data_IF_335579965602
#
_entry.id   IF_335579965602
#
_cell.length_a   1.000
_cell.length_b   1.000
_cell.length_c   1.000
_cell.angle_alpha   90.00
_cell.angle_beta   90.00
_cell.angle_gamma   90.00
#
_symmetry.space_group_name_H-M   'P 1'
#
loop_
_entity.id
_entity.type
_entity.pdbx_description
1 polymer ?
#
# COMPACT_ATOMS: atom_id res chain seq x y z
N UNK A 1 -8.30 -5.56 3.79
CA UNK A 1 -8.83 -5.36 4.96
C UNK A 1 -9.74 -6.59 5.45
N UNK A 2 -10.06 -7.54 4.83
CA UNK A 2 -11.41 -8.49 4.99
C UNK A 2 -10.67 -9.46 5.69
N UNK A 3 -9.58 -9.65 5.14
CA UNK A 3 -8.67 -10.86 5.86
C UNK A 3 -7.94 -10.30 7.26
N UNK A 4 -8.02 -9.12 7.35
CA UNK A 4 -7.42 -8.62 8.88
C UNK A 4 -8.45 -8.69 9.67
N UNK A 5 -9.76 -8.36 9.10
CA UNK A 5 -11.13 -8.17 10.26
C UNK A 5 -11.35 -10.11 10.38
N UNK A 6 -11.12 -10.91 9.69
CA UNK A 6 -11.60 -12.18 9.74
C UNK A 6 -10.52 -12.34 11.07
N UNK A 7 -9.23 -12.40 10.95
CA UNK A 7 -7.84 -12.53 11.73
C UNK A 7 -8.32 -12.13 13.18
N UNK A 8 -8.83 -11.30 13.23
CA UNK A 8 -8.88 -9.95 14.51
C UNK A 8 -10.36 -10.75 15.00
N UNK A 9 -10.92 -11.07 14.41
CA UNK A 9 -12.17 -11.58 15.26
C UNK A 9 -12.79 -13.05 15.32
N UNK A 10 -11.63 -13.36 14.42
CA UNK A 10 -11.37 -15.35 15.05
C UNK A 10 -12.33 -15.92 14.01
N UNK A 11 -12.65 -14.99 13.08
CA UNK A 11 -13.65 -15.88 11.81
C UNK A 11 -13.17 -16.45 10.87
N UNK A 12 -13.50 -17.58 11.21
CA UNK A 12 -12.76 -19.09 9.95
C UNK A 12 -13.50 -18.72 8.83
N UNK A 13 -12.79 -18.83 7.72
CA UNK A 13 -13.15 -18.56 6.09
C UNK A 13 -14.12 -19.26 5.39
N UNK A 14 -14.34 -20.30 6.13
CA UNK A 14 -15.16 -21.74 5.72
C UNK A 14 -16.31 -21.54 6.56
N UNK A 15 -16.57 -20.92 7.50
CA UNK A 15 -17.70 -20.50 8.46
C UNK A 15 -19.34 -20.86 7.77
N UNK A 16 -19.68 -20.32 6.41
CA UNK A 16 -20.28 -20.20 5.88
C UNK A 16 -20.32 -20.96 4.68
N UNK A 17 -19.30 -21.37 4.04
CA UNK A 17 -19.09 -21.73 3.08
C UNK A 17 -19.53 -23.82 3.11
N UNK A 18 -20.17 -24.15 1.87
CA UNK A 18 -20.48 -25.40 1.56
C UNK A 18 -18.85 -25.92 0.91
N UNK A 19 -18.49 -27.09 1.45
CA UNK A 19 -17.53 -28.14 1.05
C UNK A 19 -17.46 -29.16 0.13
N UNK A 20 -17.08 -29.20 -0.81
CA UNK A 20 -17.41 -30.67 -1.57
C UNK A 20 -17.24 -31.70 -0.76
N UNK A 21 -16.50 -32.13 0.42
CA UNK A 21 -16.25 -33.45 1.00
C UNK A 21 -17.78 -33.16 1.98
N UNK A 22 -18.34 -32.44 1.84
CA UNK A 22 -20.35 -32.90 3.08
C UNK A 22 -21.36 -33.93 1.86
N UNK A 23 -20.57 -34.18 0.64
CA UNK A 23 -21.43 -34.63 -0.37
C UNK A 23 -20.58 -36.13 -0.10
N UNK A 24 -19.82 -36.46 0.75
CA UNK A 24 -18.99 -38.01 0.97
C UNK A 24 -19.50 -38.39 1.50
N UNK A 25 -19.74 -40.50 1.13
CA UNK A 25 -20.24 -41.16 1.89
C UNK A 25 -19.69 -41.49 3.29
N UNK A 26 -18.43 -41.04 3.77
CA UNK A 26 -18.09 -40.95 4.68
C UNK A 26 -17.71 -39.50 5.66
N UNK A 27 -18.84 -38.83 5.32
CA UNK A 27 -18.87 -37.63 5.85
C UNK A 27 -19.31 -37.51 6.85
N UNK A 28 -19.01 -37.20 8.64
CA UNK A 28 -19.03 -36.92 9.73
C UNK A 28 -19.86 -35.72 10.27
N UNK A 29 -21.08 -36.38 9.37
CA UNK A 29 -21.96 -34.70 10.00
C UNK A 29 -21.87 -34.00 11.18
N UNK A 30 -22.22 -34.88 12.20
CA UNK A 30 -22.02 -34.34 13.44
C UNK A 30 -20.88 -33.64 13.78
N UNK A 31 -19.84 -33.98 13.33
CA UNK A 31 -18.66 -33.70 13.68
C UNK A 31 -18.50 -32.25 12.91
N UNK A 32 -18.52 -32.17 12.36
CA UNK A 32 -18.70 -31.38 11.16
C UNK A 32 -19.48 -29.93 11.80
N UNK A 33 -20.60 -30.20 12.17
CA UNK A 33 -21.45 -29.17 12.74
C UNK A 33 -20.92 -28.61 14.66
N UNK A 34 -20.10 -30.04 15.09
CA UNK A 34 -19.33 -28.86 16.12
C UNK A 34 -18.48 -28.76 15.83
N UNK A 35 -17.50 -28.73 14.69
CA UNK A 35 -16.26 -27.91 14.58
C UNK A 35 -16.93 -26.15 14.07
N UNK A 36 -17.97 -26.20 13.38
CA UNK A 36 -18.74 -25.16 12.95
C UNK A 36 -19.48 -24.34 13.93
N UNK A 37 -19.49 -25.09 14.91
CA UNK A 37 -20.44 -24.68 16.50
C UNK A 37 -19.00 -23.47 17.06
N UNK A 38 -18.60 -24.85 17.69
CA UNK A 38 -16.63 -23.89 17.67
C UNK A 38 -16.28 -22.88 17.19
N UNK A 39 -16.03 -22.98 15.99
CA UNK A 39 -15.62 -21.78 15.45
C UNK A 39 -16.77 -20.01 15.35
N UNK A 40 -17.59 -20.76 15.13
CA UNK A 40 -19.03 -19.62 15.43
C UNK A 40 -18.54 -19.19 16.90
N UNK A 41 -18.28 -19.45 18.51
CA UNK A 41 -18.32 -19.41 19.01
C UNK A 41 -17.58 -18.46 19.77
N UNK A 42 -16.12 -18.59 19.15
CA UNK A 42 -14.74 -18.09 19.08
C UNK A 42 -14.95 -16.79 18.48
N UNK A 43 -15.45 -17.09 17.25
CA UNK A 43 -15.61 -15.58 16.20
C UNK A 43 -16.49 -14.27 17.62
N UNK A 44 -17.06 -15.17 18.05
CA UNK A 44 -18.35 -13.98 19.07
C UNK A 44 -17.71 -13.68 20.34
N UNK A 45 -17.26 -14.41 20.49
CA UNK A 45 -16.30 -13.98 21.91
C UNK A 45 -14.96 -13.18 21.25
N UNK A 46 -14.51 -13.60 20.32
CA UNK A 46 -13.53 -12.47 19.73
C UNK A 46 -14.29 -11.10 19.06
N UNK A 47 -15.75 -10.73 18.83
CA UNK A 47 -16.20 -9.99 18.84
C UNK A 47 -16.39 -8.39 20.30
N UNK A 48 -16.85 -9.46 20.77
CA UNK A 48 -16.69 -8.40 22.09
C UNK A 48 -15.14 -8.33 23.12
N UNK A 49 -14.20 -8.29 21.86
CA UNK A 49 -12.88 -7.80 22.46
C UNK A 49 -12.84 -6.41 21.59
N UNK A 50 -12.15 -5.68 22.40
CA UNK A 50 -11.68 -3.93 21.67
C UNK A 50 -10.79 -4.04 20.77
N UNK A 51 -11.61 -3.88 19.22
CA UNK A 51 -11.24 -4.02 18.10
C UNK A 51 -9.79 -2.76 17.62
N UNK A 52 -8.62 -2.67 16.90
CA UNK A 52 -8.40 -1.37 16.67
C UNK A 52 -9.13 -0.72 15.32
N UNK A 53 -8.79 0.62 15.37
CA UNK A 53 -9.42 1.54 14.10
C UNK A 53 -8.73 1.05 12.48
N UNK A 54 -9.34 0.82 11.89
CA UNK A 54 -9.25 0.68 10.39
C UNK A 54 -8.90 1.57 9.84
N UNK A 55 -7.88 1.58 8.47
CA UNK A 55 -7.89 3.21 7.88
C UNK A 55 -7.74 2.49 6.57
N UNK A 56 -8.36 2.55 5.63
CA UNK A 56 -8.33 2.09 4.10
C UNK A 56 -8.46 3.63 3.21
N UNK A 57 -7.63 3.30 2.25
CA UNK A 57 -7.32 4.33 1.48
C UNK A 57 -7.52 3.56 0.30
N UNK A 58 -7.62 4.08 -1.13
CA UNK A 58 -7.90 4.30 -2.55
C UNK A 58 -7.84 4.90 -3.01
N UNK A 59 -7.54 5.63 -4.26
CA UNK A 59 -7.19 6.69 -5.13
C UNK A 59 -8.17 6.37 -5.54
N UNK A 60 -8.91 5.07 -5.87
CA UNK A 60 -10.26 4.78 -7.26
C UNK A 60 -11.42 4.78 -6.05
N UNK A 61 -12.28 5.52 -6.61
CA UNK A 61 -13.98 5.88 -5.68
C UNK A 61 -14.48 4.15 -5.88
N UNK A 62 -14.28 3.53 -7.34
CA UNK A 62 -15.05 2.50 -7.41
C UNK A 62 -14.79 1.30 -6.47
N UNK A 63 -13.38 0.94 -6.29
CA UNK A 63 -12.32 0.34 -5.54
C UNK A 63 -12.69 0.63 -4.33
N UNK A 64 -13.04 2.04 -3.35
CA UNK A 64 -13.30 2.43 -2.38
C UNK A 64 -15.24 1.65 -2.26
N UNK A 65 -15.69 2.02 -2.66
CA UNK A 65 -17.29 1.46 -3.17
C UNK A 65 -17.45 -0.02 -3.09
N UNK A 66 -16.33 -0.80 -3.77
CA UNK A 66 -16.58 -2.26 -3.93
C UNK A 66 -15.81 -2.57 -2.79
N UNK A 67 -14.85 -2.34 -1.88
CA UNK A 67 -14.25 -2.12 -0.97
C UNK A 67 -14.95 -2.30 0.52
N UNK A 68 -16.09 -1.45 0.50
CA UNK A 68 -17.84 -1.53 1.72
C UNK A 68 -18.51 -2.50 1.13
N UNK A 69 -18.96 -2.65 0.18
CA UNK A 69 -19.41 -3.56 -0.33
C UNK A 69 -18.97 -5.34 0.14
N UNK A 70 -17.43 -5.65 -0.25
CA UNK A 70 -16.82 -6.56 0.41
C UNK A 70 -17.05 -7.10 1.54
N UNK A 71 -16.73 -5.55 2.43
CA UNK A 71 -16.76 -5.99 3.92
C UNK A 71 -18.13 -6.43 4.39
N UNK A 72 -19.34 -5.75 3.50
CA UNK A 72 -20.53 -6.25 3.64
C UNK A 72 -21.37 -7.86 3.74
N UNK A 73 -20.54 -8.05 2.60
CA UNK A 73 -20.66 -9.36 2.27
C UNK A 73 -20.14 -10.71 3.05
N UNK A 74 -18.40 -9.93 3.41
CA UNK A 74 -18.37 -11.02 3.73
C UNK A 74 -19.03 -11.16 5.93
N UNK A 75 -19.95 -10.20 5.91
CA UNK A 75 -20.37 -10.50 7.20
C UNK A 75 -20.11 -9.67 8.23
N UNK A 76 -19.50 -8.46 7.91
CA UNK A 76 -18.49 -7.55 8.60
C UNK A 76 -19.29 -6.05 9.04
N UNK A 77 -20.95 -6.06 8.23
CA UNK A 77 -21.77 -4.98 8.42
C UNK A 77 -21.54 -4.12 9.79
N UNK A 78 -21.80 -4.63 10.70
CA UNK A 78 -21.82 -3.89 12.20
C UNK A 78 -20.46 -3.42 12.48
N UNK A 79 -19.17 -3.86 11.86
CA UNK A 79 -18.04 -3.45 11.96
C UNK A 79 -17.38 -1.66 10.95
N UNK A 80 -18.14 -1.60 10.31
CA UNK A 80 -18.47 -0.51 9.52
C UNK A 80 -17.64 0.52 9.80
N UNK A 81 -18.40 0.94 11.64
CA UNK A 81 -18.27 2.58 12.32
C UNK A 81 -17.20 1.98 12.66
N UNK A 82 -16.42 1.47 12.92
CA UNK A 82 -14.56 1.07 13.18
C UNK A 82 -13.84 1.32 11.99
N UNK A 83 -14.27 1.02 10.71
CA UNK A 83 -13.58 1.39 9.25
C UNK A 83 -13.49 2.54 8.64
N UNK A 84 -12.89 3.50 8.87
CA UNK A 84 -12.37 4.84 7.53
C UNK A 84 -12.14 4.26 6.27
N UNK A 85 -13.23 4.13 5.88
CA UNK A 85 -12.60 3.84 4.08
C UNK A 85 -13.25 5.17 3.30
N UNK A 86 -12.11 5.55 2.94
CA UNK A 86 -12.22 7.15 1.91
C UNK A 86 -11.37 7.11 0.40
N UNK A 87 -11.44 7.81 -0.52
CA UNK A 87 -10.82 8.21 -1.49
C UNK A 87 -9.98 8.95 -1.26
N UNK A 88 -8.57 8.17 -1.42
CA UNK A 88 -7.32 9.27 -0.97
C UNK A 88 -6.25 9.02 -1.99
N UNK A 89 -5.31 10.16 -2.18
CA UNK A 89 -4.33 9.63 -3.09
C UNK A 89 -3.02 10.21 -2.34
N UNK A 90 -2.04 9.08 -2.54
CA UNK A 90 -0.43 9.76 -1.63
C UNK A 90 0.09 10.76 -1.49
N UNK A 91 -0.84 11.65 -2.62
CA UNK A 91 -0.55 13.11 -1.80
C UNK A 91 -1.38 13.91 -0.31
N UNK A 92 -2.83 13.02 -0.50
CA UNK A 92 -3.08 13.31 0.98
C UNK A 92 -3.21 12.83 2.00
N UNK A 93 -2.65 12.60 2.33
CA UNK A 93 -2.59 11.56 3.79
C UNK A 93 -2.82 12.62 4.38
N UNK A 94 -3.71 11.50 5.66
CA UNK A 94 -4.03 12.62 7.22
C UNK A 94 -3.05 12.66 7.76
N UNK A 95 -2.87 13.41 9.14
CA UNK A 95 -1.65 13.39 9.62
C UNK A 95 -1.50 12.38 10.67
N UNK A 96 -1.29 11.37 10.77
CA UNK A 96 -1.42 10.51 11.53
C UNK A 96 -0.19 10.26 12.52
N UNK A 97 0.53 11.09 12.71
CA UNK A 97 1.17 11.57 14.04
C UNK A 97 0.61 12.44 15.16
N UNK A 98 -0.32 12.81 14.98
CA UNK A 98 -1.36 12.80 16.42
C UNK A 98 -1.95 12.06 17.11
N UNK A 99 -2.12 10.48 16.23
CA UNK A 99 -2.59 9.70 17.06
C UNK A 99 -2.12 8.58 18.15
N UNK A 100 -0.92 8.91 18.30
CA UNK A 100 -0.07 8.35 19.16
C UNK A 100 -0.28 6.60 19.34
N UNK A 101 -0.57 6.14 18.64
CA UNK A 101 -0.91 4.67 18.36
C UNK A 101 0.18 4.04 17.20
N UNK A 102 0.31 2.13 18.23
CA UNK A 102 1.03 1.96 17.37
C UNK A 102 0.67 1.41 15.57
N UNK A 103 0.85 1.28 14.54
CA UNK A 103 0.23 1.33 13.26
C UNK A 103 1.43 0.14 12.97
N UNK A 104 0.36 -0.32 12.06
CA UNK A 104 0.49 -1.44 11.08
C UNK A 104 -0.04 -1.27 9.55
N UNK A 105 1.07 -1.00 8.75
CA UNK A 105 0.94 -0.57 7.04
C UNK A 105 0.80 -1.63 6.11
N UNK A 106 -0.03 -2.13 5.52
CA UNK A 106 -0.25 -2.79 4.48
C UNK A 106 -0.91 -1.92 3.23
N UNK A 107 -0.12 -2.62 2.25
CA UNK A 107 -0.58 -1.96 0.85
C UNK A 107 0.14 -2.38 -0.41
N UNK A 108 -0.41 -2.87 -1.71
CA UNK A 108 -0.86 -3.28 -2.60
C UNK A 108 -0.82 -2.16 -3.77
N UNK A 109 0.80 -1.40 -3.47
CA UNK A 109 0.40 -0.43 -5.11
C UNK A 109 0.77 -1.36 -6.75
N UNK A 110 0.25 -0.19 -7.02
CA UNK A 110 -0.05 -0.64 -8.49
C UNK A 110 1.66 -1.19 -9.38
N UNK A 111 1.53 -1.98 -10.34
CA UNK A 111 3.08 -3.12 -10.63
C UNK A 111 3.51 -2.35 -11.86
N UNK A 112 2.84 -1.74 -12.52
CA UNK A 112 3.60 -1.41 -14.09
C UNK A 112 3.77 -2.53 -14.68
N UNK A 113 2.53 -2.91 -15.08
CA UNK A 113 3.10 -4.28 -16.53
C UNK A 113 3.63 -3.38 -17.72
N UNK A 114 2.82 -2.30 -18.02
CA UNK A 114 3.23 -1.75 -19.06
C UNK A 114 4.32 -0.65 -19.66
N UNK A 115 5.03 -0.80 -21.04
CA UNK A 115 6.41 0.03 -21.36
C UNK A 115 6.55 1.07 -21.09
N UNK A 116 7.50 1.75 -19.96
CA UNK A 116 6.97 3.37 -19.58
C UNK A 116 6.84 3.37 -18.42
N UNK A 117 5.96 2.68 -17.85
CA UNK A 117 5.45 2.81 -16.39
C UNK A 117 6.82 2.34 -15.72
N UNK A 118 8.05 1.99 -15.95
CA UNK A 118 8.89 1.30 -14.65
C UNK A 118 9.52 2.52 -14.03
N UNK A 119 9.63 3.29 -14.66
CA UNK A 119 9.79 4.53 -14.22
C UNK A 119 9.18 5.40 -13.43
N UNK A 120 7.66 5.54 -13.93
CA UNK A 120 6.95 5.78 -13.09
C UNK A 120 6.55 4.93 -11.60
N UNK A 121 6.88 3.93 -11.75
CA UNK A 121 6.45 2.91 -10.44
C UNK A 121 7.56 3.06 -9.22
N UNK A 122 8.82 3.01 -10.13
CA UNK A 122 9.67 3.66 -9.11
C UNK A 122 9.70 5.04 -8.17
N UNK A 123 9.58 5.76 -8.90
CA UNK A 123 9.46 7.47 -8.10
C UNK A 123 8.15 6.94 -7.31
N UNK A 124 6.87 6.08 -7.76
CA UNK A 124 5.69 5.75 -6.65
C UNK A 124 6.21 5.11 -5.91
N UNK A 125 6.84 4.26 -5.67
CA UNK A 125 7.95 3.46 -4.07
C UNK A 125 8.90 4.43 -3.42
N UNK A 126 9.46 5.43 -4.07
CA UNK A 126 10.19 6.36 -3.79
C UNK A 126 9.51 7.41 -2.90
N UNK A 127 8.57 7.42 -3.50
CA UNK A 127 7.21 8.82 -2.56
C UNK A 127 6.41 8.09 -1.80
N UNK A 128 6.15 6.56 -2.05
CA UNK A 128 5.29 5.75 -0.72
C UNK A 128 6.49 5.67 0.61
N UNK A 129 8.00 5.77 0.42
CA UNK A 129 9.11 5.50 1.01
C UNK A 129 8.85 6.84 2.23
N UNK A 130 8.96 7.77 1.61
CA UNK A 130 8.97 8.86 1.46
C UNK A 130 8.72 9.61 2.74
N UNK A 131 6.76 8.99 2.67
CA UNK A 131 5.64 9.19 3.16
C UNK A 131 5.37 8.63 4.20
N UNK A 132 5.77 7.04 4.64
CA UNK A 132 5.99 6.50 5.42
C UNK A 132 7.00 6.63 6.31
N UNK A 133 7.99 7.49 6.11
CA UNK A 133 8.83 7.88 7.01
C UNK A 133 8.70 8.92 7.54
N UNK A 134 7.89 9.77 6.94
CA UNK A 134 7.55 11.37 7.84
C UNK A 134 6.11 10.76 8.59
N UNK A 135 5.18 9.95 8.40
CA UNK A 135 4.03 9.81 8.70
C UNK A 135 3.77 8.75 9.34
N UNK A 136 5.12 7.56 9.16
CA UNK A 136 4.96 6.24 10.41
C UNK A 136 5.89 6.03 10.77
N UNK A 137 6.79 6.88 11.33
CA UNK A 137 8.23 6.73 11.81
C UNK A 137 7.91 5.19 13.29
N UNK A 138 9.24 4.06 12.68
CA UNK A 138 9.29 3.55 13.77
C UNK A 138 8.08 2.44 13.50
N UNK A 139 7.28 2.90 13.09
CA UNK A 139 6.14 1.24 12.42
C UNK A 139 6.10 0.56 11.78
N UNK A 140 5.48 -0.77 11.85
CA UNK A 140 5.83 -1.09 10.95
C UNK A 140 4.48 -1.39 9.75
N UNK A 141 5.55 -1.74 8.44
CA UNK A 141 4.90 -2.04 7.45
C UNK A 141 5.28 -3.09 6.90
N UNK A 142 4.09 -3.92 5.69
CA UNK A 142 4.30 -4.59 4.89
C UNK A 142 3.76 -4.21 3.07
N UNK A 143 4.70 -4.25 2.15
CA UNK A 143 4.34 -3.27 1.10
C UNK A 143 4.93 -4.84 -0.01
N UNK A 144 3.90 -4.78 -0.86
CA UNK A 144 3.73 -5.92 -1.79
C UNK A 144 4.44 -4.85 -3.49
N UNK A 145 5.69 -5.71 -4.09
CA UNK A 145 6.39 -5.39 -5.08
C UNK A 145 6.34 -6.03 -5.91
N UNK A 146 6.15 -5.95 -7.23
CA UNK A 146 6.03 -6.55 -8.88
C UNK A 146 7.48 -7.35 -8.80
N UNK A 147 8.96 -5.87 -8.20
CA UNK A 147 9.74 -6.07 -8.80
C UNK A 147 10.79 -5.88 -7.77
N UNK A 148 12.44 -6.23 -7.42
CA UNK A 148 12.96 -6.64 -6.26
C UNK A 148 12.97 -4.92 -5.86
N UNK A 149 13.45 -4.61 -7.18
CA UNK A 149 14.08 -3.00 -7.30
C UNK A 149 13.38 -1.82 -6.91
N UNK A 150 11.94 -2.36 -7.05
CA UNK A 150 10.72 -1.74 -6.07
C UNK A 150 10.87 -1.51 -5.30
N UNK A 151 10.96 -2.88 -4.52
CA UNK A 151 10.80 -3.50 -3.31
C UNK A 151 11.95 -2.79 -2.11
N UNK A 152 13.24 -2.35 -2.58
CA UNK A 152 14.75 -2.46 -1.93
C UNK A 152 14.83 -0.83 -1.85
N UNK A 153 13.83 0.18 -2.49
CA UNK A 153 13.68 1.18 -1.74
C UNK A 153 12.75 2.08 -1.04
N UNK A 154 11.98 1.11 -0.86
CA UNK A 154 11.41 0.70 0.79
C UNK A 154 12.71 1.49 2.15
N UNK A 155 12.30 2.01 2.29
CA UNK A 155 13.36 2.48 3.88
C UNK A 155 12.89 1.71 5.20
N UNK A 156 13.29 0.96 5.44
CA UNK A 156 12.88 -0.35 6.77
C UNK A 156 14.18 -0.87 7.71
N UNK A 157 14.43 -0.90 8.19
CA UNK A 157 15.27 -1.29 9.47
C UNK A 157 14.79 -3.36 9.39
N UNK A 158 15.99 -3.71 9.30
CA UNK A 158 16.33 -4.96 8.91
C UNK A 158 14.93 -6.04 8.48
N UNK A 159 14.79 -5.39 7.10
CA UNK A 159 13.82 -5.73 6.30
C UNK A 159 13.78 -6.86 6.07
N UNK A 160 12.97 -7.82 6.05
CA UNK A 160 12.50 -9.03 5.08
C UNK A 160 11.87 -8.68 4.13
N UNK A 161 11.97 -9.47 3.38
CA UNK A 161 11.52 -10.08 1.91
C UNK A 161 11.00 -11.68 1.81
N UNK A 162 9.76 -11.70 0.99
CA UNK A 162 9.39 -12.76 0.98
C UNK A 162 9.04 -12.70 -0.29
N UNK A 163 9.41 -13.85 -1.44
CA UNK A 163 8.67 -14.12 -2.82
C UNK A 163 7.83 -14.99 -2.91
N UNK A 164 6.97 -14.90 -3.59
CA UNK A 164 5.76 -15.40 -3.63
C UNK A 164 5.12 -15.41 -4.99
N UNK A 165 4.39 -16.25 -5.59
CA UNK A 165 3.80 -15.65 -6.85
C UNK A 165 2.21 -15.71 -6.91
N UNK A 166 2.12 -14.47 -7.37
CA UNK A 166 0.53 -14.62 -8.04
C UNK A 166 -0.05 -14.85 -9.19
N UNK A 167 -0.71 -16.27 -9.25
CA UNK A 167 -0.63 -17.13 -10.17
C UNK A 167 0.52 -17.25 -11.20
N UNK A 168 1.28 -16.73 -12.36
CA UNK A 168 2.16 -16.82 -12.93
C UNK A 168 2.99 -15.44 -12.64
N UNK A 169 2.86 -14.72 -11.99
CA UNK A 169 3.56 -13.50 -11.60
C UNK A 169 4.35 -13.22 -10.64
N UNK A 170 5.52 -13.62 -10.46
CA UNK A 170 6.72 -13.14 -9.11
C UNK A 170 6.01 -11.93 -8.30
N UNK A 171 5.86 -12.08 -6.93
CA UNK A 171 5.66 -10.71 -6.27
C UNK A 171 6.64 -10.64 -5.21
N UNK A 172 7.19 -9.67 -4.51
CA UNK A 172 8.06 -9.60 -3.48
C UNK A 172 7.08 -8.96 -2.79
N UNK A 173 6.85 -9.62 -1.06
CA UNK A 173 6.33 -8.67 0.03
C UNK A 173 7.73 -8.46 0.97
N UNK A 174 7.65 -6.87 0.82
CA UNK A 174 8.62 -6.39 1.64
C UNK A 174 7.97 -5.64 3.06
N UNK A 175 8.74 -6.61 4.40
CA UNK A 175 8.02 -6.13 5.48
C UNK A 175 9.45 -5.71 6.65
N UNK A 176 9.56 -4.65 7.32
CA UNK A 176 10.49 -3.75 8.76
C UNK A 176 9.47 -2.52 9.06
N UNK A 177 10.60 -2.83 10.05
CA UNK A 177 10.09 -1.19 10.94
C UNK A 177 10.65 -0.41 9.50
N UNK A 178 9.75 0.47 9.96
CA UNK A 178 9.86 1.83 9.07
C UNK A 178 11.50 2.55 9.42
N UNK A 179 11.73 3.44 8.95
CA UNK A 179 12.93 4.23 9.12
C UNK A 179 12.32 5.70 9.50
N UNK A 180 12.64 6.09 10.18
CA UNK A 180 12.76 7.47 10.39
C UNK A 180 12.96 8.26 9.33
N UNK A 181 12.56 9.69 8.81
CA UNK A 181 12.99 10.16 8.05
C UNK A 181 14.31 10.88 8.47
N UNK A 182 15.57 10.78 7.49
CA UNK A 182 16.29 11.93 8.40
C UNK A 182 16.20 13.22 8.21
N UNK A 183 16.36 13.95 9.00
CA UNK A 183 15.62 15.23 9.14
C UNK A 183 17.02 15.87 8.29
N UNK A 184 17.89 15.89 7.22
CA UNK A 184 18.45 16.56 6.44
C UNK A 184 18.40 16.01 4.88
N UNK A 185 17.72 15.45 4.20
CA UNK A 185 17.45 15.33 3.01
C UNK A 185 16.25 16.05 2.43
N UNK A 186 16.66 17.39 1.88
CA UNK A 186 15.65 17.67 1.22
C UNK A 186 15.43 17.01 0.08
N UNK A 187 14.43 16.72 -0.56
CA UNK A 187 13.68 16.06 -1.73
C UNK A 187 14.74 16.11 -2.57
N UNK A 188 16.14 15.95 -2.56
CA UNK A 188 17.49 16.42 -3.54
C UNK A 188 16.94 15.57 -4.82
N UNK A 189 16.15 16.13 -5.63
CA UNK A 189 16.19 15.36 -6.69
C UNK A 189 17.19 14.43 -7.16
N UNK A 190 16.76 13.05 -7.48
CA UNK A 190 17.85 11.94 -8.02
C UNK A 190 18.52 12.16 -9.11
N UNK A 191 19.01 13.43 -9.44
CA UNK A 191 19.81 14.56 -10.32
C UNK A 191 20.84 14.98 -9.20
N UNK A 192 21.91 14.46 -8.86
CA UNK A 192 23.08 14.96 -8.69
C UNK A 192 23.52 15.38 -10.30
N UNK A 193 23.95 16.34 -10.72
CA UNK A 193 24.60 16.33 -12.07
C UNK A 193 25.89 15.57 -11.61
N UNK A 194 26.36 14.93 -12.47
CA UNK A 194 27.84 14.12 -12.48
C UNK A 194 28.30 15.99 -13.05
N UNK A 195 29.68 16.05 -12.54
CA UNK A 195 30.40 17.14 -13.20
C UNK A 195 30.76 16.43 -14.69
N UNK A 196 30.01 16.77 -15.94
CA UNK A 196 30.13 16.06 -16.78
C UNK A 196 31.20 17.53 -17.52
N UNK A 197 32.77 17.52 -18.16
CA UNK A 197 33.24 18.16 -18.71
C UNK A 197 32.28 19.04 -19.88
N UNK A 198 32.50 19.79 -20.00
CA UNK A 198 31.92 21.11 -20.46
C UNK A 198 31.65 20.66 -21.70
N UNK A 199 30.49 20.57 -22.37
CA UNK A 199 30.43 19.87 -23.12
C UNK A 199 29.40 20.95 -24.17
N UNK A 200 29.95 21.13 -25.40
CA UNK A 200 29.96 22.22 -26.28
C UNK A 200 28.40 22.79 -26.77
N UNK A 201 27.53 23.53 -26.38
CA UNK A 201 25.94 23.83 -26.34
C UNK A 201 25.45 23.54 -24.78
N UNK A 202 26.48 22.79 -23.88
CA UNK A 202 25.38 22.19 -22.81
C UNK A 202 24.58 23.82 -22.15
N UNK A 203 25.57 24.97 -22.38
CA UNK A 203 25.00 25.96 -21.51
C UNK A 203 23.33 26.20 -22.55
N UNK A 204 23.21 26.09 -23.30
CA UNK A 204 21.99 26.66 -24.67
C UNK A 204 21.10 25.89 -23.89
N UNK A 205 21.76 24.13 -24.02
CA UNK A 205 20.17 23.01 -23.56
C UNK A 205 20.16 23.76 -21.87
N UNK A 206 20.82 24.11 -20.56
CA UNK A 206 20.65 24.47 -19.29
C UNK A 206 19.71 25.90 -19.69
N UNK A 207 20.35 26.58 -20.53
CA UNK A 207 19.62 27.79 -20.33
C UNK A 207 17.74 27.03 -20.63
N UNK A 208 17.41 26.56 -21.97
CA UNK A 208 16.47 26.15 -21.99
C UNK A 208 15.24 25.11 -20.83
N UNK A 209 16.15 24.63 -20.51
CA UNK A 209 15.77 23.90 -19.38
C UNK A 209 15.00 24.35 -18.24
N UNK A 210 16.07 25.39 -17.78
CA UNK A 210 15.77 26.20 -16.87
C UNK A 210 14.08 26.88 -17.19
N UNK A 211 14.43 27.75 -18.11
CA UNK A 211 13.17 28.34 -18.72
C UNK A 211 12.21 27.22 -19.10
N UNK A 212 11.85 26.38 -19.32
CA UNK A 212 11.02 25.54 -19.41
C UNK A 212 10.76 24.68 -18.03
N UNK A 213 11.88 24.71 -16.97
CA UNK A 213 11.53 24.19 -15.89
C UNK A 213 10.51 25.83 -14.96
N UNK A 214 11.00 26.48 -15.13
CA UNK A 214 10.08 27.49 -14.57
C UNK A 214 8.47 27.98 -15.12
N UNK A 215 8.33 27.61 -16.51
CA UNK A 215 7.04 27.43 -16.91
C UNK A 215 5.94 26.54 -16.66
N UNK A 216 6.71 25.39 -16.31
CA UNK A 216 5.88 23.96 -15.72
C UNK A 216 6.00 24.23 -14.40
N UNK A 217 6.98 24.71 -13.51
CA UNK A 217 6.29 24.74 -12.16
C UNK A 217 5.31 25.97 -11.37
N UNK A 218 5.28 26.93 -12.86
CA UNK A 218 3.88 28.13 -12.52
C UNK A 218 2.47 27.32 -12.99
N UNK A 219 2.60 26.41 -14.17
CA UNK A 219 1.73 25.45 -14.26
C UNK A 219 1.10 24.48 -13.80
N UNK A 220 2.22 23.64 -13.33
CA UNK A 220 2.19 22.77 -11.86
C UNK A 220 1.50 23.67 -11.26
N UNK A 221 2.02 24.85 -10.12
CA UNK A 221 1.32 25.04 -9.12
C UNK A 221 -0.24 26.15 -8.82
N UNK A 222 -0.48 26.33 -10.42
CA UNK A 222 -1.66 26.51 -11.15
C UNK A 222 -2.84 24.98 -10.93
N UNK A 223 -2.54 24.45 -11.41
CA UNK A 223 -3.07 22.66 -11.41
C UNK A 223 -3.09 22.11 -10.46
N UNK A 224 -2.45 22.40 -9.30
CA UNK A 224 -1.61 21.34 -8.19
C UNK A 224 -1.30 19.77 -8.51
N UNK A 225 -0.39 20.09 -9.20
CA UNK A 225 0.61 19.27 -9.59
C UNK A 225 1.71 19.28 -9.20
N UNK A 226 1.61 17.85 -7.70
CA UNK A 226 2.95 18.24 -7.24
C UNK A 226 4.17 17.03 -7.52
N UNK A 227 3.70 16.62 -8.72
CA UNK A 227 5.24 15.83 -9.19
C UNK A 227 4.74 16.36 -10.69
N UNK A 228 6.23 16.08 -11.25
CA UNK A 228 6.40 17.08 -13.00
C UNK A 228 7.96 16.00 -13.38
N UNK A 229 7.40 14.86 -14.41
CA UNK A 229 8.40 14.19 -15.33
C UNK A 229 8.72 15.25 -16.22
N UNK A 230 9.96 15.30 -16.47
CA UNK A 230 10.96 15.60 -16.91
C UNK A 230 11.70 14.54 -17.86
N UNK A 231 11.65 14.45 -19.07
CA UNK A 231 12.39 13.84 -19.89
C UNK A 231 12.30 13.95 -21.40
N UNK A 232 12.90 13.38 -21.82
CA UNK A 232 12.92 13.96 -23.51
C UNK A 232 12.65 12.34 -24.04
N UNK A 233 11.84 12.12 -25.03
CA UNK A 233 11.36 10.94 -25.95
C UNK A 233 11.85 11.47 -26.73
N UNK A 234 12.85 10.88 -27.17
CA UNK A 234 13.14 9.94 -28.42
C UNK A 234 12.56 9.09 -28.90
#
# INVERSE_FOLDING_TARGET
IIEALMMLTDRAPGLVRRFGFNGWNGHNHDLWMSIKAEATERHQAALEKPLPQFYAYDADWEAVKATKQNIIAAGFESLLDHIKIEERTLADWPDFAAMGKKAFIVTNPPYGERLGEKASNRALYLGLSALLQKHFPNQTAAIIASQIEQADVLAFNAPQTLRLMNGKLPIYIRSGQIKPATATQPFLAVWQPQQFEKIEGAEDFTNRLQKNMQALKKWAVKENIYCLRLYDAD
#
